data_IF_768322406350
#
_entry.id   IF_768322406350
#
_cell.length_a   1.000
_cell.length_b   1.000
_cell.length_c   1.000
_cell.angle_alpha   90.00
_cell.angle_beta   90.00
_cell.angle_gamma   90.00
#
_symmetry.space_group_name_H-M   'P 1'
#
loop_
_entity.id
_entity.type
_entity.pdbx_description
1 polymer ?
#
# COMPACT_ATOMS: atom_id res chain seq x y z
N UNK A 1 2.35 -12.23 -21.98
CA UNK A 1 3.63 -12.30 -21.81
C UNK A 1 3.81 -11.94 -20.75
N UNK A 2 3.98 -12.97 -19.78
CA UNK A 2 4.05 -12.33 -17.66
C UNK A 2 5.15 -11.62 -17.27
N UNK A 3 5.18 -10.46 -17.00
CA UNK A 3 6.49 -10.04 -16.05
C UNK A 3 6.77 -11.14 -15.39
N UNK A 4 8.45 -11.18 -15.51
CA UNK A 4 9.26 -12.38 -14.74
C UNK A 4 9.45 -12.26 -13.29
N UNK A 5 8.64 -11.31 -12.41
CA UNK A 5 8.79 -10.44 -11.40
C UNK A 5 9.72 -11.46 -10.57
N UNK A 6 9.10 -12.62 -9.95
CA UNK A 6 10.10 -13.36 -9.35
C UNK A 6 11.76 -13.69 -9.63
N UNK A 7 12.01 -13.76 -10.95
CA UNK A 7 13.06 -13.28 -11.10
C UNK A 7 13.96 -12.42 -11.37
N UNK A 8 13.14 -11.08 -10.81
CA UNK A 8 13.89 -9.93 -11.12
C UNK A 8 13.65 -9.28 -9.83
N UNK A 9 12.93 -9.47 -8.85
CA UNK A 9 12.34 -8.95 -7.61
C UNK A 9 11.70 -9.78 -6.64
N UNK A 10 12.52 -11.05 -6.30
CA UNK A 10 12.58 -12.57 -5.89
C UNK A 10 12.41 -12.06 -4.39
N UNK A 11 12.90 -10.56 -3.58
CA UNK A 11 12.43 -10.02 -2.23
C UNK A 11 11.03 -9.60 -2.16
N UNK A 12 10.31 -9.55 -3.22
CA UNK A 12 8.76 -9.26 -2.96
C UNK A 12 8.11 -10.17 -2.35
N UNK A 13 8.24 -11.72 -2.05
CA UNK A 13 7.96 -12.90 -1.96
C UNK A 13 8.03 -12.99 -0.89
N UNK A 14 9.00 -12.75 0.34
CA UNK A 14 9.80 -13.09 1.12
C UNK A 14 8.74 -13.18 1.68
N UNK A 15 8.41 -14.08 3.20
CA UNK A 15 7.20 -14.35 4.17
C UNK A 15 7.17 -12.71 5.05
N UNK A 16 5.88 -12.27 5.61
CA UNK A 16 5.67 -11.07 6.16
C UNK A 16 6.55 -10.99 6.98
N UNK A 17 6.75 -12.17 8.33
CA UNK A 17 7.60 -12.45 8.87
C UNK A 17 9.43 -11.99 8.82
N UNK A 18 9.39 -11.34 7.25
CA UNK A 18 10.94 -11.12 7.14
C UNK A 18 11.01 -9.86 6.56
N UNK A 19 9.80 -9.48 5.53
CA UNK A 19 9.78 -8.47 4.89
C UNK A 19 8.69 -7.60 5.46
N UNK A 20 8.20 -8.31 6.53
CA UNK A 20 6.58 -7.00 6.76
C UNK A 20 5.05 -7.41 5.87
N UNK A 21 5.29 -7.48 4.15
CA UNK A 21 4.31 -7.24 3.72
C UNK A 21 4.51 -7.49 2.45
N UNK A 22 3.11 -7.74 1.40
CA UNK A 22 3.51 -7.71 0.15
C UNK A 22 3.56 -6.16 -0.55
N UNK A 23 3.07 -5.95 -1.59
CA UNK A 23 3.13 -4.45 -2.21
C UNK A 23 1.95 -3.38 -1.44
N UNK A 24 1.44 -3.34 -0.28
CA UNK A 24 1.51 -2.46 0.46
C UNK A 24 2.58 -2.17 1.13
N UNK A 25 3.57 -2.78 1.66
CA UNK A 25 4.36 -2.57 2.59
C UNK A 25 5.47 -1.94 1.74
N UNK A 26 5.63 -2.86 0.16
CA UNK A 26 7.04 -2.58 -0.85
C UNK A 26 6.85 -0.93 -1.28
N UNK A 27 5.81 -0.62 -1.79
CA UNK A 27 5.33 1.01 -2.35
C UNK A 27 4.04 1.49 -1.73
N UNK A 28 2.98 0.89 -0.83
CA UNK A 28 2.36 1.91 -0.44
C UNK A 28 2.46 2.61 0.83
N UNK A 29 3.14 2.32 1.71
CA UNK A 29 4.23 2.56 2.39
C UNK A 29 4.47 4.49 1.95
N UNK A 30 5.43 4.52 0.55
CA UNK A 30 5.58 5.97 -0.10
C UNK A 30 4.19 7.34 -0.35
N UNK A 31 3.46 6.30 -0.50
CA UNK A 31 2.31 6.65 -0.62
C UNK A 31 1.74 7.68 0.51
N UNK A 32 1.81 6.23 2.05
CA UNK A 32 1.22 6.91 3.17
C UNK A 32 2.07 7.57 3.78
N UNK A 33 3.30 7.93 3.58
CA UNK A 33 4.35 9.09 3.67
C UNK A 33 4.25 10.15 3.66
N UNK A 34 3.52 10.27 2.12
CA UNK A 34 3.74 11.31 1.22
C UNK A 34 2.26 11.86 2.24
N UNK A 35 1.15 11.15 2.14
CA UNK A 35 0.16 11.41 2.98
C UNK A 35 0.05 12.71 3.93
N UNK A 36 0.92 11.06 5.18
CA UNK A 36 1.05 12.08 6.66
C UNK A 36 2.01 13.15 6.09
N UNK A 37 3.15 13.42 5.37
CA UNK A 37 3.91 14.69 6.03
C UNK A 37 3.00 15.81 5.38
N UNK A 38 1.95 15.54 4.02
CA UNK A 38 0.90 16.70 3.23
C UNK A 38 0.09 17.03 4.47
N UNK A 39 -0.96 16.21 5.03
CA UNK A 39 -1.99 16.74 5.40
C UNK A 39 -1.95 15.85 7.17
N UNK A 40 -1.07 15.77 7.60
CA UNK A 40 -0.70 15.11 9.25
C UNK A 40 -1.13 13.99 9.03
N UNK A 41 -1.40 13.50 10.30
CA UNK A 41 -2.08 11.81 10.94
C UNK A 41 -3.50 12.21 10.64
N UNK A 42 -4.23 10.81 10.02
CA UNK A 42 -5.58 10.93 9.84
C UNK A 42 -6.41 10.60 10.86
N UNK A 43 -7.43 10.77 11.21
CA UNK A 43 -8.78 10.63 12.12
C UNK A 43 -8.56 9.31 12.19
N UNK A 44 -9.21 8.37 11.53
CA UNK A 44 -9.24 7.16 10.80
C UNK A 44 -9.24 6.40 9.77
N UNK A 45 -8.48 5.47 9.97
CA UNK A 45 -7.96 4.33 8.66
C UNK A 45 -9.12 3.40 8.52
N UNK A 46 -9.10 2.92 7.14
CA UNK A 46 -9.49 1.60 6.44
C UNK A 46 -9.16 1.39 5.49
N UNK A 47 -8.65 -0.01 5.56
CA UNK A 47 -7.77 -1.18 3.88
C UNK A 47 -8.35 -2.25 3.99
N UNK A 48 -8.45 -2.06 2.50
CA UNK A 48 -8.52 -3.65 2.14
C UNK A 48 -7.95 -4.27 1.31
N UNK A 49 -6.89 -5.27 1.26
CA UNK A 49 -6.39 -5.97 0.58
C UNK A 49 -6.73 -7.13 -0.16
N UNK A 50 -5.85 -7.24 -1.61
CA UNK A 50 -6.13 -8.76 -2.32
C UNK A 50 -4.63 -8.89 -2.71
N UNK A 51 -5.60 -10.48 -2.99
CA UNK A 51 -3.85 -11.60 -3.82
C UNK A 51 -4.92 -11.76 -5.06
N UNK A 52 -4.94 -11.38 -6.23
CA UNK A 52 -5.44 -11.83 -7.35
C UNK A 52 -4.45 -12.27 -8.42
N UNK A 53 -2.89 -11.66 -8.31
CA UNK A 53 -1.84 -12.50 -9.13
C UNK A 53 -1.10 -14.07 -8.49
N UNK A 54 -1.20 -14.89 -9.28
CA UNK A 54 -0.69 -16.51 -9.09
C UNK A 54 0.62 -16.21 -8.10
N UNK A 55 1.76 -15.81 -8.26
CA UNK A 55 2.54 -15.64 -7.66
C UNK A 55 2.45 -15.32 -6.23
N UNK A 56 1.91 -14.39 -6.21
CA UNK A 56 1.43 -13.31 -4.92
C UNK A 56 0.15 -14.24 -3.60
N UNK A 57 -0.21 -14.94 -4.49
CA UNK A 57 -0.86 -16.12 -3.80
C UNK A 57 -0.27 -17.25 -3.51
N UNK A 58 0.73 -17.28 -3.89
CA UNK A 58 1.43 -18.67 -3.87
C UNK A 58 2.36 -18.37 -2.40
N UNK A 59 2.90 -17.03 -2.32
CA UNK A 59 3.65 -16.42 -1.54
C UNK A 59 3.32 -16.18 -0.49
N UNK A 60 1.56 -16.01 -0.41
CA UNK A 60 0.75 -15.76 0.61
C UNK A 60 0.99 -14.31 1.25
N UNK A 61 1.57 -13.27 -0.08
CA UNK A 61 1.49 -11.29 -0.15
C UNK A 61 0.43 -10.98 -0.79
N UNK A 62 0.56 -9.46 -0.13
CA UNK A 62 -0.74 -9.12 -0.85
C UNK A 62 -0.01 -8.60 -2.09
N UNK A 63 -0.54 -8.28 -3.42
CA UNK A 63 -0.32 -7.75 -4.17
C UNK A 63 -1.02 -6.55 -4.75
N UNK A 64 -1.90 -6.17 -4.40
CA UNK A 64 -2.97 -4.93 -4.32
C UNK A 64 -3.69 -4.23 -2.70
N UNK A 65 -3.83 -2.93 -2.53
CA UNK A 65 -4.10 -3.02 -1.20
C UNK A 65 -4.76 -1.25 -1.62
N UNK A 66 -6.15 -1.26 -1.23
CA UNK A 66 -6.63 0.16 -1.41
C UNK A 66 -6.84 0.33 0.76
N UNK A 67 -6.27 2.13 1.07
CA UNK A 67 -6.27 2.86 2.01
C UNK A 67 -6.93 3.93 2.01
N UNK A 68 -8.23 4.43 2.42
CA UNK A 68 -8.76 5.23 2.72
C UNK A 68 -8.45 5.80 4.17
N UNK A 69 -7.88 7.14 3.63
CA UNK A 69 -7.11 7.46 5.45
C UNK A 69 -8.91 9.15 5.32
N UNK A 70 -9.42 9.03 6.71
CA UNK A 70 -9.91 10.29 6.69
C UNK A 70 -9.51 11.22 7.63
N UNK A 71 -9.17 12.58 7.00
CA UNK A 71 -8.46 13.53 7.51
C UNK A 71 -10.11 14.35 8.26
N UNK A 72 -11.52 14.32 8.17
CA UNK A 72 -12.60 14.77 8.60
C UNK A 72 -12.46 16.33 7.64
N UNK A 73 -13.01 17.26 7.78
CA UNK A 73 -13.36 18.14 7.21
C UNK A 73 -12.04 18.89 6.28
N UNK A 74 -12.25 19.73 5.56
CA UNK A 74 -11.09 20.23 4.65
C UNK A 74 -12.06 21.66 4.71
N UNK A 75 -11.94 23.00 4.79
CA UNK A 75 -12.45 24.06 4.90
C UNK A 75 -11.63 24.48 3.52
N UNK A 76 -11.95 25.29 2.58
CA UNK A 76 -11.30 25.78 1.90
C UNK A 76 -11.98 27.47 1.58
N UNK A 77 -10.74 28.37 2.16
CA UNK A 77 -11.37 29.96 1.81
C UNK A 77 -11.27 30.36 0.31
N UNK A 78 -12.38 30.52 0.01
CA UNK A 78 -12.16 31.40 -1.65
C UNK A 78 -11.97 32.87 -1.11
N UNK A 79 -10.49 32.92 -1.79
CA UNK A 79 -10.41 34.73 -1.85
C UNK A 79 -10.78 35.09 -3.50
N UNK A 80 -11.56 36.59 -3.22
CA UNK A 80 -12.13 37.17 -3.81
C UNK A 80 -11.05 38.71 -4.14
#
# INVERSE_FOLDING_TARGET
>A
MDFPIRELWPERFDPPAKAGGGEMTNMGCYAIDFAVTILGMPKTVQAKWMKFWREYQEAEVENFGQIILDYGDFYAMLSG
#
